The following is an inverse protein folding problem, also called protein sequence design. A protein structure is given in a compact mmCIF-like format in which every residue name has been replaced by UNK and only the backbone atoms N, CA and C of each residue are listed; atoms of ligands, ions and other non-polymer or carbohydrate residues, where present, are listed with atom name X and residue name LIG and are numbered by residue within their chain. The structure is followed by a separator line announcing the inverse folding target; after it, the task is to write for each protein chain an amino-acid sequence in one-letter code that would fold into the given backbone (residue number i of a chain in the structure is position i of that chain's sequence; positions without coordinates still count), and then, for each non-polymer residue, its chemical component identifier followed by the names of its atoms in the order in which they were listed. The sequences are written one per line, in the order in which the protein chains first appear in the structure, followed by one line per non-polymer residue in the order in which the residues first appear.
data_IF_683977652337
#
_entry.id   IF_683977652337
#
_cell.length_a   1.000
_cell.length_b   1.000
_cell.length_c   1.000
_cell.angle_alpha   90.00
_cell.angle_beta   90.00
_cell.angle_gamma   90.00
#
_symmetry.space_group_name_H-M   'P 1'
#
loop_
_entity.id
_entity.type
_entity.pdbx_description
1 polymer ?
#
# COMPACT_ATOMS: atom_id res chain seq x y z
N UNK A 1 -5.48 14.40 -42.21
CA UNK A 1 -4.39 14.19 -42.02
C UNK A 1 -3.51 13.66 -40.52
N UNK A 2 -4.28 14.05 -39.65
CA UNK A 2 -3.44 13.49 -37.70
C UNK A 2 -3.89 12.47 -37.98
N UNK A 3 -5.05 11.81 -38.04
CA UNK A 3 -6.39 10.75 -37.80
C UNK A 3 -5.52 9.76 -38.79
N UNK A 4 -5.26 10.13 -39.61
CA UNK A 4 -4.25 8.92 -40.33
C UNK A 4 -2.68 8.46 -39.99
N UNK A 5 -2.02 9.76 -39.37
CA UNK A 5 -0.61 9.53 -38.48
C UNK A 5 -1.29 8.50 -37.26
N UNK A 6 -1.90 8.83 -36.97
CA UNK A 6 -2.36 8.23 -35.55
C UNK A 6 -2.82 6.91 -36.06
N UNK A 7 -3.32 6.49 -36.76
CA UNK A 7 -4.04 4.89 -37.13
C UNK A 7 -2.33 4.41 -37.71
N UNK A 8 -1.26 4.87 -37.97
CA UNK A 8 0.19 4.70 -38.61
C UNK A 8 0.69 3.72 -37.50
N UNK A 9 0.14 4.51 -35.94
CA UNK A 9 1.35 4.04 -34.94
C UNK A 9 2.52 5.54 -35.02
N UNK A 10 2.38 6.31 -35.75
CA UNK A 10 2.76 7.58 -35.51
C UNK A 10 2.58 8.53 -34.59
N UNK A 11 3.74 8.91 -33.84
CA UNK A 11 3.53 9.83 -32.51
C UNK A 11 3.36 10.67 -32.73
N UNK A 12 1.57 11.50 -32.84
CA UNK A 12 1.68 12.65 -32.82
C UNK A 12 1.72 14.25 -31.97
N UNK A 13 2.88 14.01 -31.03
CA UNK A 13 3.33 14.43 -30.10
C UNK A 13 4.65 15.14 -31.06
N UNK A 14 4.42 16.76 -31.10
CA UNK A 14 5.41 17.54 -31.42
C UNK A 14 6.87 17.29 -30.86
N UNK A 15 6.99 17.09 -29.60
CA UNK A 15 8.38 17.04 -28.79
C UNK A 15 8.36 15.91 -28.20
N UNK A 16 9.48 15.27 -27.38
CA UNK A 16 9.96 14.12 -27.51
C UNK A 16 9.57 14.57 -26.00
N UNK A 17 9.18 13.34 -25.03
CA UNK A 17 9.35 13.03 -23.63
C UNK A 17 10.57 13.39 -23.23
N UNK A 18 10.25 13.55 -21.68
CA UNK A 18 11.57 13.70 -20.78
C UNK A 18 12.43 12.23 -20.60
N UNK A 19 13.63 11.94 -20.83
CA UNK A 19 14.21 10.71 -21.11
C UNK A 19 13.73 10.10 -23.06
N UNK A 20 13.56 10.88 -23.69
CA UNK A 20 14.22 10.57 -25.09
C UNK A 20 14.16 12.40 -25.84
N UNK A 21 14.71 11.45 -26.85
CA UNK A 21 14.90 12.56 -27.92
C UNK A 21 14.40 12.27 -29.17
N UNK A 22 14.35 13.01 -30.24
CA UNK A 22 13.99 12.73 -31.26
C UNK A 22 14.97 12.79 -32.42
N UNK A 23 15.27 11.65 -32.85
CA UNK A 23 16.12 11.95 -34.00
C UNK A 23 15.84 12.71 -35.25
N UNK A 24 16.62 13.61 -35.70
CA UNK A 24 16.39 14.41 -36.87
C UNK A 24 16.30 13.58 -38.22
N UNK A 25 16.73 12.94 -38.33
CA UNK A 25 16.39 12.07 -39.36
C UNK A 25 15.02 11.30 -39.89
N UNK A 26 14.96 10.16 -39.16
CA UNK A 26 13.96 9.11 -38.74
C UNK A 26 12.31 9.37 -38.05
N UNK A 27 12.81 10.94 -37.01
CA UNK A 27 11.73 11.42 -35.92
C UNK A 27 11.22 10.35 -35.46
N UNK A 28 11.90 9.42 -35.04
CA UNK A 28 11.74 8.15 -34.00
C UNK A 28 11.85 8.90 -32.60
N UNK A 29 12.08 8.22 -32.00
CA UNK A 29 11.97 8.34 -30.28
C UNK A 29 13.46 7.86 -30.19
N UNK A 30 14.45 7.94 -29.61
CA UNK A 30 16.02 7.38 -29.49
C UNK A 30 15.84 7.87 -27.66
N UNK A 31 16.95 7.06 -26.81
CA UNK A 31 16.97 7.02 -25.77
C UNK A 31 17.80 8.37 -25.48
N UNK A 32 17.70 9.24 -24.34
CA UNK A 32 18.42 10.33 -24.17
C UNK A 32 18.99 9.87 -22.89
N UNK A 33 20.26 9.20 -22.60
CA UNK A 33 20.61 8.44 -21.35
C UNK A 33 20.60 9.21 -20.44
N UNK A 34 21.09 10.60 -20.33
CA UNK A 34 21.13 11.19 -19.51
C UNK A 34 19.66 11.85 -18.31
N UNK A 35 18.76 11.77 -19.73
CA UNK A 35 17.89 12.51 -18.73
C UNK A 35 16.99 11.33 -18.83
N UNK A 36 17.02 9.69 -19.66
CA UNK A 36 16.64 8.62 -19.21
C UNK A 36 17.17 7.78 -17.80
N UNK A 37 18.48 8.29 -17.19
CA UNK A 37 18.95 7.91 -16.07
C UNK A 37 18.01 8.43 -14.89
N UNK A 38 17.19 9.73 -14.72
CA UNK A 38 16.25 10.58 -14.02
C UNK A 38 14.94 10.12 -14.14
N UNK A 39 14.74 9.59 -15.57
CA UNK A 39 13.54 8.92 -15.76
C UNK A 39 13.24 7.49 -14.90
N UNK A 40 14.08 6.94 -14.83
CA UNK A 40 14.35 5.56 -14.42
C UNK A 40 14.73 5.81 -12.80
N UNK A 41 14.99 6.76 -12.40
CA UNK A 41 15.66 6.67 -10.45
C UNK A 41 13.87 7.10 -9.99
N UNK A 42 13.26 7.91 -10.54
CA UNK A 42 12.26 8.55 -10.34
C UNK A 42 10.76 7.12 -10.19
N UNK A 43 10.93 6.57 -10.87
CA UNK A 43 9.99 5.14 -11.08
C UNK A 43 10.56 4.25 -10.09
N UNK A 44 12.09 3.70 -9.86
CA UNK A 44 12.55 3.40 -8.72
C UNK A 44 12.19 4.04 -7.00
N UNK A 45 12.35 5.16 -7.35
CA UNK A 45 11.88 6.03 -5.55
C UNK A 45 10.16 5.96 -5.69
N UNK A 46 9.72 5.57 -6.92
CA UNK A 46 8.09 5.92 -6.43
C UNK A 46 7.50 4.26 -6.09
N UNK A 47 8.70 3.42 -6.97
CA UNK A 47 8.59 1.67 -6.63
C UNK A 47 8.94 1.52 -5.31
N UNK A 48 9.80 1.99 -4.48
CA UNK A 48 10.40 2.04 -3.11
C UNK A 48 9.13 3.12 -1.93
N UNK A 49 8.11 3.22 -2.63
CA UNK A 49 6.97 4.09 -1.95
C UNK A 49 7.14 5.47 -1.73
N UNK A 50 7.93 6.51 -2.33
CA UNK A 50 7.87 7.58 -2.43
C UNK A 50 6.86 8.47 -3.25
N UNK A 51 5.98 9.20 -2.29
CA UNK A 51 5.09 10.11 -3.27
C UNK A 51 5.86 10.88 -4.41
N UNK A 52 5.31 11.53 -5.14
CA UNK A 52 4.90 12.36 -6.51
C UNK A 52 5.93 13.74 -5.25
N UNK A 53 5.16 14.03 -4.67
CA UNK A 53 5.36 15.56 -4.00
C UNK A 53 7.06 15.90 -2.83
N UNK A 54 7.11 14.12 -2.56
CA UNK A 54 8.37 13.70 -2.28
C UNK A 54 9.65 13.25 -2.92
N UNK A 55 9.20 12.80 -3.91
CA UNK A 55 10.19 12.86 -5.17
C UNK A 55 10.47 14.43 -6.00
N UNK A 56 9.83 15.27 -6.06
CA UNK A 56 10.37 16.48 -6.61
C UNK A 56 10.52 17.06 -5.46
N UNK A 57 10.49 16.83 -4.44
CA UNK A 57 11.47 17.36 -3.44
C UNK A 57 12.87 17.40 -3.34
N UNK A 58 13.13 15.95 -2.87
CA UNK A 58 14.49 15.37 -3.58
C UNK A 58 15.34 15.75 -4.80
N UNK A 59 14.21 15.64 -6.13
CA UNK A 59 15.19 16.39 -7.31
C UNK A 59 14.73 17.61 -7.28
N UNK A 60 14.25 18.50 -6.32
CA UNK A 60 14.71 20.09 -5.94
C UNK A 60 16.03 19.99 -5.51
N UNK A 61 16.09 19.22 -4.49
CA UNK A 61 17.56 19.37 -3.22
C UNK A 61 19.03 19.26 -3.79
N UNK A 62 18.60 18.12 -5.20
CA UNK A 62 19.78 17.71 -5.95
C UNK A 62 20.27 18.52 -6.60
N UNK A 63 19.42 19.50 -7.40
CA UNK A 63 19.58 20.56 -8.19
C UNK A 63 19.50 20.16 -9.08
N UNK A 64 18.71 19.07 -10.12
CA UNK A 64 18.20 18.58 -11.25
C UNK A 64 16.73 18.92 -11.96
N UNK A 65 17.55 19.65 -13.12
CA UNK A 65 16.90 20.56 -13.96
C UNK A 65 15.56 19.92 -14.58
N UNK A 66 14.74 20.48 -14.32
CA UNK A 66 12.73 20.47 -14.58
C UNK A 66 13.59 19.99 -16.17
N UNK A 67 12.35 19.10 -16.25
CA UNK A 67 12.48 18.27 -17.75
C UNK A 67 11.90 19.98 -18.86
N UNK A 68 11.91 20.73 -18.89
CA UNK A 68 11.58 22.14 -20.24
C UNK A 68 12.93 22.73 -19.95
N UNK A 69 13.62 23.04 -18.36
CA UNK A 69 14.61 23.59 -18.28
C UNK A 69 15.71 22.66 -19.01
N UNK A 70 16.15 21.49 -18.95
CA UNK A 70 16.64 20.27 -19.13
C UNK A 70 16.85 21.08 -20.73
N UNK A 71 15.38 20.78 -21.59
CA UNK A 71 15.44 20.92 -22.90
C UNK A 71 15.55 21.93 -23.62
N UNK A 72 15.71 23.07 -22.66
CA UNK A 72 16.08 24.39 -23.01
C UNK A 72 17.67 24.53 -23.15
N UNK A 73 18.38 24.24 -21.88
CA UNK A 73 19.58 24.04 -21.98
C UNK A 73 20.89 23.30 -22.79
N UNK A 74 20.16 22.31 -23.15
CA UNK A 74 20.70 20.90 -24.32
C UNK A 74 20.62 21.15 -25.15
N UNK A 75 19.18 21.53 -25.69
CA UNK A 75 18.86 21.55 -26.90
C UNK A 75 18.07 22.84 -27.54
N UNK A 76 18.22 24.08 -27.17
CA UNK A 76 17.64 25.45 -27.20
C UNK A 76 16.34 25.03 -27.11
N UNK A 77 15.60 24.44 -26.96
CA UNK A 77 14.51 24.20 -27.11
C UNK A 77 13.55 24.97 -26.12
N UNK A 78 12.59 26.23 -26.67
CA UNK A 78 11.84 27.01 -26.16
C UNK A 78 10.39 26.49 -25.51
N UNK A 79 10.08 26.81 -24.33
CA UNK A 79 8.80 26.21 -23.75
C UNK A 79 8.07 27.07 -23.72
N UNK A 80 6.54 27.41 -23.66
CA UNK A 80 5.57 28.83 -23.28
C UNK A 80 5.91 28.49 -21.60
N UNK A 81 6.02 27.47 -21.28
CA UNK A 81 6.14 27.43 -19.46
C UNK A 81 7.51 26.98 -18.82
N UNK A 82 8.62 28.27 -19.70
CA UNK A 82 10.12 27.86 -19.31
C UNK A 82 9.56 28.89 -18.03
N UNK A 83 10.29 27.83 -16.98
CA UNK A 83 10.91 29.48 -15.66
C UNK A 83 12.26 29.05 -15.47
N UNK A 84 12.87 29.78 -15.93
CA UNK A 84 14.38 30.56 -15.94
C UNK A 84 14.66 30.73 -14.08
N UNK A 85 13.78 31.28 -13.75
CA UNK A 85 13.99 31.86 -12.09
C UNK A 85 13.98 30.96 -11.45
N UNK A 86 13.27 29.51 -11.44
CA UNK A 86 13.49 28.42 -10.79
C UNK A 86 13.55 27.18 -11.25
N UNK A 87 15.17 26.48 -11.99
CA UNK A 87 15.55 25.71 -12.86
C UNK A 87 15.02 24.37 -12.47
N UNK A 88 14.94 24.27 -11.03
CA UNK A 88 14.96 22.85 -10.46
C UNK A 88 13.61 22.68 -9.50
N UNK A 89 12.49 23.29 -9.64
CA UNK A 89 11.46 24.24 -9.09
C UNK A 89 10.55 22.55 -10.04
N UNK A 90 10.69 21.37 -9.67
CA UNK A 90 9.47 20.74 -10.12
C UNK A 90 8.48 20.28 -8.99
N UNK A 91 7.54 20.30 -9.75
CA UNK A 91 6.17 20.29 -9.40
C UNK A 91 5.31 19.02 -9.37
N UNK A 92 5.05 18.02 -8.13
CA UNK A 92 4.20 17.18 -8.27
C UNK A 92 3.16 16.64 -9.06
N UNK A 93 2.47 17.27 -9.55
CA UNK A 93 2.24 17.72 -11.01
C UNK A 93 2.97 16.20 -12.49
N UNK A 94 3.60 17.34 -12.38
CA UNK A 94 5.12 16.74 -13.20
C UNK A 94 5.64 15.41 -12.72
N UNK A 95 5.79 15.10 -12.14
CA UNK A 95 6.36 13.73 -11.88
C UNK A 95 5.10 12.85 -11.92
N UNK A 96 3.54 12.97 -11.21
CA UNK A 96 2.23 12.26 -11.70
C UNK A 96 2.19 12.24 -12.92
N UNK A 97 2.29 13.14 -13.81
CA UNK A 97 2.59 12.80 -15.62
C UNK A 97 3.03 12.12 -15.89
N UNK A 98 4.36 11.81 -15.36
CA UNK A 98 5.74 11.20 -15.78
C UNK A 98 5.23 9.80 -15.48
N UNK A 99 4.89 9.24 -14.37
CA UNK A 99 4.54 8.32 -13.78
C UNK A 99 3.51 7.47 -14.09
N UNK A 100 2.58 8.12 -14.92
CA UNK A 100 1.66 7.58 -15.83
C UNK A 100 1.50 7.45 -17.12
N UNK A 101 2.36 7.92 -17.78
CA UNK A 101 3.02 7.78 -19.38
C UNK A 101 3.53 6.82 -19.77
N UNK A 102 2.63 5.74 -20.62
CA UNK A 102 2.90 4.23 -20.70
C UNK A 102 4.16 4.39 -21.82
N UNK A 103 4.32 5.75 -22.34
CA UNK A 103 5.76 5.64 -23.34
C UNK A 103 6.51 4.91 -23.47
N UNK A 104 7.00 5.17 -21.81
CA UNK A 104 8.17 4.94 -20.95
C UNK A 104 8.22 3.19 -20.53
N UNK A 105 7.02 2.69 -21.27
CA UNK A 105 6.91 1.56 -21.42
C UNK A 105 7.37 0.64 -22.96
N UNK A 106 7.36 1.61 -23.87
CA UNK A 106 8.27 1.74 -25.27
C UNK A 106 6.59 1.66 -26.03
N UNK A 107 5.58 2.18 -25.31
CA UNK A 107 4.56 2.10 -25.93
C UNK A 107 3.90 3.48 -26.72
N UNK A 108 3.31 3.54 -27.66
CA UNK A 108 2.69 4.99 -28.33
C UNK A 108 1.15 4.91 -28.01
N UNK A 109 0.43 5.78 -27.14
CA UNK A 109 -0.91 6.21 -26.94
C UNK A 109 -1.29 7.52 -28.03
N UNK A 110 -1.72 7.08 -28.81
CA UNK A 110 -2.47 8.29 -29.72
C UNK A 110 -4.11 8.26 -29.40
N UNK A 111 -4.45 9.77 -29.73
CA UNK A 111 -5.89 9.91 -29.36
C UNK A 111 -6.26 10.05 -27.94
N UNK A 112 -5.50 10.04 -26.76
CA UNK A 112 -5.72 10.14 -25.55
C UNK A 112 -6.89 11.66 -25.25
N UNK A 113 -6.88 12.65 -26.00
CA UNK A 113 -7.64 13.74 -26.20
C UNK A 113 -7.91 14.38 -27.56
N UNK A 114 -8.96 14.74 -27.63
CA UNK A 114 -9.29 15.84 -28.93
C UNK A 114 -10.02 17.35 -28.18
N UNK A 115 -10.05 17.73 -28.80
CA UNK A 115 -11.03 19.37 -28.53
C UNK A 115 -12.46 18.81 -29.74
N UNK A 116 -13.65 19.30 -28.55
CA UNK A 116 -14.54 19.11 -28.75
C UNK A 116 -15.50 19.64 -30.09
N UNK A 117 -14.91 20.48 -30.81
CA UNK A 117 -14.86 21.31 -32.25
C UNK A 117 -14.23 22.29 -32.77
N UNK A 118 -13.90 22.63 -33.68
CA UNK A 118 -13.30 23.43 -34.38
C UNK A 118 -13.24 25.04 -33.16
N UNK A 119 -14.64 25.10 -33.32
CA UNK A 119 -14.96 26.50 -32.22
C UNK A 119 -15.30 26.54 -30.76
N UNK A 120 -15.24 25.10 -30.22
CA UNK A 120 -14.99 24.87 -29.13
C UNK A 120 -13.61 23.95 -28.34
N UNK A 121 -12.72 24.63 -28.10
CA UNK A 121 -11.27 24.07 -27.87
C UNK A 121 -11.64 23.53 -26.48
N UNK A 122 -12.10 23.17 -25.93
CA UNK A 122 -12.65 22.46 -24.69
C UNK A 122 -11.51 20.55 -24.67
N UNK A 123 -10.51 20.60 -23.90
CA UNK A 123 -9.98 19.15 -24.15
C UNK A 123 -11.09 18.08 -23.87
N UNK A 124 -11.38 17.23 -24.42
CA UNK A 124 -12.13 16.10 -23.91
C UNK A 124 -11.05 15.04 -23.94
N UNK A 125 -11.32 14.48 -22.83
CA UNK A 125 -10.69 13.27 -22.71
C UNK A 125 -11.35 11.82 -23.02
N UNK A 126 -10.52 11.04 -23.87
CA UNK A 126 -10.92 9.75 -24.27
C UNK A 126 -10.51 8.40 -23.35
N UNK A 127 -11.54 7.87 -22.77
CA UNK A 127 -11.62 6.35 -22.06
C UNK A 127 -10.09 5.53 -23.08
N UNK A 128 -9.70 4.57 -22.25
CA UNK A 128 -8.56 4.00 -22.70
C UNK A 128 -8.89 2.74 -23.85
N UNK A 129 -10.20 2.32 -24.03
CA UNK A 129 -10.93 1.77 -25.36
C UNK A 129 -10.93 2.47 -26.70
N UNK A 130 -11.13 3.75 -26.40
CA UNK A 130 -11.24 4.70 -26.98
C UNK A 130 -9.87 5.20 -27.83
N UNK A 131 -8.88 4.91 -27.17
CA UNK A 131 -7.31 5.37 -27.58
C UNK A 131 -6.73 4.29 -28.58
N UNK A 132 -5.66 4.58 -29.68
CA UNK A 132 -4.85 3.84 -30.12
C UNK A 132 -4.04 4.05 -29.57
N UNK A 133 -2.81 1.67 -28.96
CA UNK A 133 -1.93 1.83 -28.35
C UNK A 133 -1.65 1.36 -29.77
N UNK A 134 -0.18 1.74 -29.64
CA UNK A 134 0.53 0.84 -30.55
C UNK A 134 2.10 0.44 -29.44
N UNK A 135 2.43 -1.06 -29.19
CA UNK A 135 3.21 -1.33 -28.44
C UNK A 135 4.43 -1.80 -28.95
N UNK A 136 5.66 -1.41 -28.22
CA UNK A 136 6.81 -1.56 -28.68
C UNK A 136 7.77 -0.49 -30.28
N UNK A 137 7.22 0.41 -30.09
CA UNK A 137 7.56 1.77 -30.94
C UNK A 137 8.42 2.42 -31.00
N UNK A 138 9.16 2.03 -29.99
CA UNK A 138 10.67 2.60 -29.68
C UNK A 138 11.44 1.77 -28.08
N UNK A 139 12.55 2.08 -28.01
CA UNK A 139 13.35 1.60 -26.82
C UNK A 139 12.47 1.88 -25.00
N UNK A 140 11.82 1.12 -25.02
CA UNK A 140 11.41 0.92 -23.27
C UNK A 140 12.82 1.50 -22.29
N UNK A 141 12.27 2.55 -21.47
CA UNK A 141 12.89 2.96 -20.17
C UNK A 141 12.51 1.86 -18.93
N UNK A 142 11.48 1.65 -18.63
CA UNK A 142 10.86 1.05 -17.46
C UNK A 142 10.04 -0.18 -18.24
N UNK A 143 10.49 -1.44 -17.08
CA UNK A 143 9.90 -2.85 -17.48
C UNK A 143 8.57 -2.69 -16.96
N UNK A 144 7.88 -3.59 -17.16
CA UNK A 144 6.16 -3.86 -17.20
C UNK A 144 5.83 -4.78 -15.61
N UNK A 145 7.32 -4.71 -14.93
CA UNK A 145 7.32 -5.23 -13.78
C UNK A 145 7.40 -3.84 -12.98
N UNK A 146 8.12 -2.88 -13.27
CA UNK A 146 8.17 -1.88 -12.49
C UNK A 146 7.30 -0.78 -12.76
N UNK A 147 6.52 -0.88 -14.17
CA UNK A 147 5.43 -0.07 -13.99
C UNK A 147 4.22 -0.49 -13.27
N UNK A 148 3.92 -1.64 -13.50
CA UNK A 148 2.80 -1.74 -12.40
C UNK A 148 2.87 -1.86 -11.18
N UNK A 149 4.54 -2.18 -10.42
CA UNK A 149 4.47 -2.31 -9.09
C UNK A 149 4.01 -0.55 -8.74
N UNK A 150 4.22 0.51 -9.33
CA UNK A 150 4.25 1.62 -9.20
C UNK A 150 2.46 2.10 -9.46
N UNK A 151 2.22 1.75 -10.42
CA UNK A 151 1.10 1.99 -10.88
C UNK A 151 0.05 1.03 -9.29
N UNK A 152 0.46 0.12 -8.73
CA UNK A 152 -0.46 -0.16 -7.46
C UNK A 152 0.42 0.28 -6.11
N UNK A 153 1.19 1.22 -6.14
CA UNK A 153 1.73 1.93 -5.35
C UNK A 153 0.69 2.99 -5.37
N UNK A 154 0.48 3.66 -6.44
CA UNK A 154 -0.50 5.17 -6.02
C UNK A 154 -1.97 4.79 -6.45
N UNK A 155 -2.09 3.62 -6.86
CA UNK A 155 -3.70 3.69 -6.54
C UNK A 155 -3.72 3.11 -4.69
N UNK A 156 -3.07 2.59 -4.11
CA UNK A 156 -3.58 2.52 -2.58
C UNK A 156 -3.25 3.57 -1.74
N UNK A 157 -1.97 4.79 -2.15
CA UNK A 157 -1.85 6.27 -1.38
C UNK A 157 -2.71 6.97 -2.35
N UNK A 158 -3.61 6.75 -2.51
CA UNK A 158 -5.15 8.06 -3.07
C UNK A 158 -5.31 8.09 -1.28
N UNK A 159 -5.07 9.76 -0.98
CA UNK A 159 -5.60 10.07 0.31
C UNK A 159 -6.75 10.00 0.68
N UNK A 160 -7.11 9.21 0.88
CA UNK A 160 -8.80 9.45 1.45
C UNK A 160 -8.96 10.82 1.86
N UNK A 161 -9.86 11.67 1.76
CA UNK A 161 -10.10 12.76 1.97
C UNK A 161 -10.46 12.70 3.61
N UNK A 162 -10.89 13.38 4.16
CA UNK A 162 -11.02 14.38 5.74
C UNK A 162 -12.05 13.30 5.69
N UNK A 163 -13.20 13.65 4.93
CA UNK A 163 -14.53 12.76 5.57
C UNK A 163 -14.49 11.50 5.16
N UNK A 164 -13.83 10.66 4.17
CA UNK A 164 -13.47 9.28 3.83
C UNK A 164 -12.81 8.36 4.83
N UNK A 165 -11.76 9.35 5.87
CA UNK A 165 -11.31 9.10 6.68
C UNK A 165 -11.84 8.81 7.90
N UNK A 166 -13.17 10.39 8.15
CA UNK A 166 -13.76 9.83 9.32
C UNK A 166 -14.72 8.90 9.04
N UNK A 167 -15.49 8.53 7.91
CA UNK A 167 -16.39 7.89 7.84
C UNK A 167 -15.66 6.23 8.08
N UNK A 168 -14.36 6.22 7.29
CA UNK A 168 -14.09 4.84 7.61
C UNK A 168 -13.82 4.46 9.55
N UNK A 169 -13.26 5.37 10.21
CA UNK A 169 -13.32 5.38 11.47
C UNK A 169 -14.68 5.42 11.98
N UNK A 170 -15.83 6.18 12.26
CA UNK A 170 -16.78 6.27 12.24
C UNK A 170 -17.46 4.52 12.25
N UNK A 171 -17.21 3.83 11.13
CA UNK A 171 -17.75 2.82 10.83
C UNK A 171 -17.08 1.37 11.47
N UNK A 172 -15.96 1.63 11.82
CA UNK A 172 -14.93 0.55 12.92
C UNK A 172 -15.88 0.58 14.09
N UNK A 173 -16.36 2.04 14.79
CA UNK A 173 -16.20 2.19 16.39
C UNK A 173 -17.11 1.07 16.87
N UNK A 174 -18.35 0.39 16.08
CA UNK A 174 -19.38 -0.61 16.58
C UNK A 174 -18.58 -1.65 16.48
N UNK A 175 -17.70 -1.90 16.04
CA UNK A 175 -17.18 -3.36 15.93
C UNK A 175 -16.12 -3.48 16.69
N UNK A 176 -15.71 -1.92 17.60
CA UNK A 176 -14.64 -1.98 18.62
C UNK A 176 -15.20 -1.96 20.08
N UNK A 177 -16.40 -1.28 19.92
CA UNK A 177 -17.28 -1.61 21.19
C UNK A 177 -17.87 -2.58 21.62
N UNK A 178 -18.49 -3.36 20.47
CA UNK A 178 -18.81 -4.87 20.36
C UNK A 178 -17.20 -5.65 21.09
N UNK A 179 -16.24 -5.78 20.62
CA UNK A 179 -15.08 -6.20 20.86
C UNK A 179 -14.28 -5.85 22.20
N UNK A 180 -14.64 -4.73 23.17
CA UNK A 180 -14.49 -4.13 24.12
C UNK A 180 -15.79 -4.70 25.19
N UNK A 181 -17.48 -4.93 25.24
CA UNK A 181 -18.14 -5.52 26.04
C UNK A 181 -17.72 -6.93 25.65
N UNK A 182 -17.31 -7.27 24.80
CA UNK A 182 -17.07 -9.07 25.04
C UNK A 182 -15.77 -9.20 25.73
N UNK A 183 -14.69 -8.46 26.00
CA UNK A 183 -13.42 -8.89 26.78
C UNK A 183 -14.18 -8.08 28.61
N UNK A 184 -14.68 -7.60 28.57
CA UNK A 184 -15.31 -6.67 29.76
C UNK A 184 -15.79 -8.05 30.42
N UNK A 185 -17.15 -8.92 30.00
CA UNK A 185 -17.66 -9.84 30.03
C UNK A 185 -17.07 -10.91 30.53
N UNK A 186 -15.95 -11.61 29.41
CA UNK A 186 -15.00 -12.29 29.84
C UNK A 186 -13.93 -12.18 31.33
N UNK A 187 -14.04 -10.80 31.32
CA UNK A 187 -13.11 -10.29 32.85
C UNK A 187 -13.69 -10.56 33.72
N UNK A 188 -14.95 -9.81 33.66
CA UNK A 188 -16.18 -10.44 34.83
C UNK A 188 -16.32 -11.66 35.35
N UNK A 189 -16.41 -12.75 33.82
CA UNK A 189 -17.01 -13.78 34.63
C UNK A 189 -15.23 -14.80 35.15
N UNK A 190 -14.13 -14.24 34.77
CA UNK A 190 -12.93 -14.58 34.72
C UNK A 190 -12.78 -14.23 36.65
N UNK A 191 -13.53 -12.98 37.03
CA UNK A 191 -13.49 -12.19 38.31
C UNK A 191 -13.79 -12.55 39.33
N UNK A 192 -15.05 -13.27 38.97
CA UNK A 192 -16.35 -14.19 39.34
C UNK A 192 -15.56 -15.56 39.89
N UNK A 193 -15.20 -16.08 38.90
CA UNK A 193 -14.01 -17.49 39.50
C UNK A 193 -13.36 -17.27 40.57
N UNK A 194 -12.45 -16.63 39.74
CA UNK A 194 -11.12 -16.24 41.25
C UNK A 194 -11.57 -15.93 42.51
N UNK A 195 -12.72 -14.87 42.63
CA UNK A 195 -13.29 -15.02 43.70
C UNK A 195 -13.83 -16.05 44.43
N UNK A 196 -14.62 -16.79 43.87
CA UNK A 196 -14.97 -18.21 44.31
C UNK A 196 -14.04 -19.01 44.68
N UNK A 197 -13.02 -19.28 43.56
CA UNK A 197 -11.85 -20.24 43.78
C UNK A 197 -11.10 -19.25 45.59
N UNK A 198 -10.75 -18.12 45.45
CA UNK A 198 -10.62 -17.98 47.02
C UNK A 198 -11.10 -18.14 48.19
N UNK A 199 -12.33 -18.71 47.77
CA UNK A 199 -13.21 -18.99 49.55
C UNK A 199 -12.69 -20.39 49.31
N UNK A 200 -12.45 -21.34 48.55
CA UNK A 200 -11.89 -23.17 48.62
C UNK A 200 -11.14 -23.34 48.19
N UNK A 201 -9.82 -22.69 49.17
CA UNK A 201 -8.49 -22.69 49.11
C UNK A 201 -7.86 -23.99 49.74
N UNK A 202 -8.73 -24.79 50.73
CA UNK A 202 -8.57 -25.79 51.41
C UNK A 202 -9.68 -27.21 51.18
N UNK A 203 -9.47 -27.38 49.61
CA UNK A 203 -10.20 -28.54 49.43
C UNK A 203 -9.92 -29.58 50.13
N UNK A 204 -10.52 -30.19 50.92
CA UNK A 204 -10.10 -31.87 51.41
C UNK A 204 -11.03 -32.50 51.21
N UNK A 205 -12.40 -32.80 50.71
CA UNK A 205 -13.16 -33.58 49.74
C UNK A 205 -14.00 -32.95 48.49
N UNK A 206 -14.34 -33.53 47.27
CA UNK A 206 -14.73 -33.23 46.71
C UNK A 206 -16.53 -33.88 46.68
N UNK A 207 -17.00 -32.21 47.15
CA UNK A 207 -18.51 -32.77 47.15
C UNK A 207 -19.39 -32.30 45.55
N UNK A 208 -20.22 -33.09 45.58
CA UNK A 208 -21.25 -32.57 44.40
C UNK A 208 -21.64 -30.85 43.93
N UNK A 209 -21.70 -30.10 45.18
CA UNK A 209 -21.86 -29.05 45.63
C UNK A 209 -20.48 -27.88 44.98
N UNK A 210 -19.46 -28.37 45.19
CA UNK A 210 -18.25 -28.20 44.56
C UNK A 210 -18.27 -28.43 42.83
N UNK A 211 -18.48 -29.66 42.43
CA UNK A 211 -18.18 -29.81 40.76
C UNK A 211 -19.38 -28.74 40.32
N UNK A 212 -20.76 -28.92 40.99
CA UNK A 212 -21.71 -27.86 40.47
C UNK A 212 -21.22 -26.14 40.11
N UNK A 213 -20.78 -26.04 41.21
CA UNK A 213 -19.72 -24.59 41.04
C UNK A 213 -18.67 -24.09 40.50
N UNK A 214 -17.81 -25.24 40.32
CA UNK A 214 -16.40 -24.78 39.42
C UNK A 214 -16.72 -25.53 37.99
N UNK A 215 -17.45 -26.54 37.68
CA UNK A 215 -17.42 -27.05 36.69
C UNK A 215 -18.66 -26.69 35.51
N UNK A 216 -18.54 -26.77 34.34
CA UNK A 216 -19.64 -26.25 33.64
C UNK A 216 -20.34 -28.07 32.90
N UNK A 217 -18.89 -28.79 32.25
CA UNK A 217 -19.46 -29.67 32.02
C UNK A 217 -17.74 -30.84 31.93
N UNK A 218 -18.32 -32.28 31.75
CA UNK A 218 -17.33 -33.04 31.70
C UNK A 218 -17.16 -33.67 30.05
N UNK A 219 -16.33 -33.36 29.47
CA UNK A 219 -16.09 -34.82 28.42
C UNK A 219 -15.41 -35.92 28.47
N UNK A 220 -15.62 -37.03 28.10
CA UNK A 220 -15.21 -38.19 28.22
C UNK A 220 -15.26 -38.54 27.10
N UNK A 221 -13.77 -38.45 26.38
CA UNK A 221 -13.53 -39.29 24.78
C UNK A 221 -13.58 -40.94 24.78
N UNK A 222 -13.59 -41.34 23.33
CA UNK A 222 -13.83 -42.68 23.59
C UNK A 222 -12.43 -42.99 23.60
N UNK A 223 -11.92 -44.32 24.42
CA UNK A 223 -10.77 -44.55 24.05
C UNK A 223 -10.16 -45.21 23.17
N UNK A 224 -8.89 -45.02 22.36
CA UNK A 224 -8.54 -45.29 21.39
C UNK A 224 -8.46 -47.13 20.96
N UNK A 225 -8.46 -47.63 22.18
CA UNK A 225 -8.49 -48.96 22.34
C UNK A 225 -10.21 -49.56 23.10
N UNK A 226 -10.98 -49.76 22.56
CA UNK A 226 -12.25 -50.03 23.07
C UNK A 226 -12.07 -51.12 23.60
N UNK A 227 -11.47 -52.36 24.25
CA UNK A 227 -11.67 -53.26 25.14
C UNK A 227 -9.98 -53.53 25.85
N UNK A 228 -9.24 -52.30 26.13
CA UNK A 228 -8.27 -52.48 27.23
C UNK A 228 -8.44 -51.29 28.35
N UNK A 229 -8.66 -51.89 29.22
CA UNK A 229 -9.06 -51.78 30.89
C UNK A 229 -7.59 -50.85 31.05
N UNK A 230 -6.44 -50.74 30.79
CA UNK A 230 -5.31 -49.87 31.06
C UNK A 230 -4.83 -48.71 29.59
N UNK A 231 -6.22 -48.36 28.62
CA UNK A 231 -5.99 -47.59 27.39
C UNK A 231 -6.25 -46.39 28.15
N UNK A 232 -5.11 -45.32 27.86
CA UNK A 232 -5.55 -44.04 28.23
C UNK A 232 -6.28 -43.18 27.79
N UNK A 233 -7.47 -42.81 28.55
CA UNK A 233 -8.59 -41.94 28.10
C UNK A 233 -8.62 -40.53 28.40
N UNK A 234 -8.77 -39.35 27.23
CA UNK A 234 -9.08 -37.89 27.68
C UNK A 234 -10.33 -37.52 28.15
N UNK A 235 -9.61 -36.89 28.89
CA UNK A 235 -11.17 -36.52 29.75
C UNK A 235 -10.53 -34.99 29.64
N UNK A 236 -11.79 -34.06 29.19
CA UNK A 236 -11.63 -32.69 29.16
C UNK A 236 -12.60 -31.80 30.16
N UNK A 237 -12.49 -31.24 30.99
CA UNK A 237 -13.04 -30.17 32.13
C UNK A 237 -13.37 -28.92 31.77
N UNK A 238 -14.40 -28.29 31.62
CA UNK A 238 -14.91 -27.01 30.94
C UNK A 238 -15.61 -26.55 32.38
N UNK A 239 -14.53 -25.40 32.54
CA UNK A 239 -14.94 -24.53 34.13
C UNK A 239 -15.58 -23.72 33.76
N UNK A 240 -16.50 -23.28 34.59
CA UNK A 240 -17.54 -22.03 34.44
C UNK A 240 -16.61 -20.85 34.55
N UNK A 241 -17.06 -20.21 33.74
CA UNK A 241 -16.75 -18.89 33.31
C UNK A 241 -15.30 -18.62 32.62
N UNK A 242 -14.44 -19.81 32.30
CA UNK A 242 -12.90 -19.58 32.02
C UNK A 242 -13.25 -20.48 30.79
N UNK A 243 -13.69 -21.59 30.70
CA UNK A 243 -14.07 -22.82 29.49
C UNK A 243 -12.59 -23.86 29.84
N UNK A 244 -12.59 -24.34 28.99
CA UNK A 244 -11.45 -25.27 28.73
C UNK A 244 -9.98 -24.76 29.23
N UNK A 245 -9.60 -25.71 30.71
CA UNK A 245 -7.98 -24.92 30.43
C UNK A 245 -7.19 -26.54 30.04
N UNK A 246 -6.96 -26.53 29.13
CA UNK A 246 -5.90 -27.82 28.72
C UNK A 246 -4.65 -27.94 29.26
N UNK A 247 -4.19 -28.96 29.24
CA UNK A 247 -3.23 -29.27 29.95
C UNK A 247 -1.51 -29.17 28.77
N UNK A 248 -1.46 -28.12 28.10
CA UNK A 248 -0.90 -27.91 27.15
C UNK A 248 0.39 -26.62 27.61
N UNK A 249 1.50 -26.60 28.06
CA UNK A 249 2.29 -25.68 28.14
C UNK A 249 2.89 -25.10 27.12
N UNK A 250 2.45 -24.94 26.11
CA UNK A 250 2.95 -24.15 25.20
C UNK A 250 1.63 -22.64 24.47
N UNK A 251 0.69 -22.75 25.14
CA UNK A 251 0.39 -21.49 24.89
C UNK A 251 0.31 -20.04 25.75
N UNK A 252 0.59 -20.12 26.69
CA UNK A 252 1.09 -19.12 27.70
C UNK A 252 2.35 -18.07 27.06
N UNK A 253 3.01 -18.71 26.36
CA UNK A 253 4.19 -18.35 26.47
C UNK A 253 4.00 -17.13 25.46
N UNK A 254 2.97 -17.32 24.09
CA UNK A 254 2.93 -16.68 23.04
C UNK A 254 2.15 -15.46 23.31
N UNK A 255 1.41 -15.33 24.39
CA UNK A 255 0.43 -14.05 24.80
C UNK A 255 1.40 -12.82 25.67
N UNK A 256 2.18 -13.33 26.40
CA UNK A 256 3.41 -12.31 26.75
C UNK A 256 4.48 -11.46 26.05
N UNK A 257 4.59 -11.85 25.03
CA UNK A 257 5.69 -11.24 24.06
C UNK A 257 4.84 -10.08 23.12
N UNK A 258 4.05 -9.00 24.06
CA UNK A 258 3.85 -7.28 23.48
C UNK A 258 5.58 -7.10 23.05
N UNK A 259 5.34 -6.26 22.12
CA UNK A 259 6.33 -5.78 21.48
C UNK A 259 6.89 -4.05 22.50
N UNK A 260 7.57 -4.26 24.05
CA UNK A 260 8.06 -3.23 24.17
C UNK A 260 8.70 -1.74 23.33
N UNK A 261 7.80 -0.57 23.91
CA UNK A 261 7.94 0.45 23.17
C UNK A 261 9.03 1.32 23.34
N UNK A 262 10.03 1.08 22.42
CA UNK A 262 11.02 1.40 22.09
C UNK A 262 11.26 3.05 22.99
N UNK A 263 12.35 2.96 23.54
CA UNK A 263 12.53 4.22 24.52
C UNK A 263 12.95 5.08 23.31
N UNK A 264 12.64 6.39 23.25
CA UNK A 264 13.03 7.57 22.70
C UNK A 264 14.35 8.44 23.56
N UNK A 265 15.15 8.01 22.95
CA UNK A 265 16.65 8.17 23.52
C UNK A 265 17.05 10.21 23.44
N UNK A 266 16.83 10.69 24.43
CA UNK A 266 17.08 12.26 24.52
C UNK A 266 18.83 12.25 24.00
N UNK A 267 19.04 13.45 23.32
CA UNK A 267 20.34 13.47 23.05
C UNK A 267 20.64 14.33 24.39
N UNK A 268 22.35 13.67 24.76
CA UNK A 268 23.21 14.16 26.06
C UNK A 268 23.64 15.13 25.17
N UNK A 269 23.87 16.30 25.85
CA UNK A 269 24.56 17.21 25.74
C UNK A 269 25.73 17.51 26.08
N UNK A 270 26.41 17.75 25.38
CA UNK A 270 28.15 17.54 25.82
C UNK A 270 28.56 18.76 26.08
N UNK A 271 29.52 19.16 27.31
CA UNK A 271 30.19 20.57 27.40
C UNK A 271 30.95 20.52 26.83
#
# INVERSE_FOLDING_TARGET
MLKAKAERGERLGTRAPYGYRKDPDTKKLIVDEEAAAIVRRIFAMCAGGSGPSQIARILKKEQILTPTMYAYTKYGMNHTCLDTAHPYNWSDSAIANLLENEIYLGNTVNMKHSTKSYKDKRRVEHPREECMVFENTHPALITREVWDMVQRVRKNKRRLTKMEEQNRIIAGIPQKENEIQRLRETVSETDSFLDKAKRYTDITELTPELLRLFIERIVVHEKEVKWSKHAPQTVEIHYNGIGYVGSGQQDVEEALEAPEPQGTEKPRQAS
#
